data_IF_984621244288
#
_entry.id   IF_984621244288
#
_cell.length_a   1.000
_cell.length_b   1.000
_cell.length_c   1.000
_cell.angle_alpha   90.00
_cell.angle_beta   90.00
_cell.angle_gamma   90.00
#
_symmetry.space_group_name_H-M   'P 1'
#
loop_
_entity.id
_entity.type
_entity.pdbx_description
1 polymer ?
#
# COMPACT_ATOMS: atom_id res chain seq x y z
N UNK A 1 23.31 28.18 -0.51
CA UNK A 1 21.70 28.03 0.28
C UNK A 1 21.02 28.98 1.14
N UNK A 2 20.70 29.94 0.32
CA UNK A 2 19.85 30.86 1.35
C UNK A 2 18.69 31.48 0.70
N UNK A 3 18.11 30.74 -0.29
CA UNK A 3 16.95 31.13 -1.16
C UNK A 3 16.04 29.84 -1.00
N UNK A 4 16.32 28.46 -0.64
CA UNK A 4 15.17 27.83 -0.86
C UNK A 4 14.65 27.73 0.64
N UNK A 5 15.05 28.47 1.85
CA UNK A 5 14.62 28.12 3.18
C UNK A 5 13.52 29.17 3.06
N UNK A 6 13.67 30.01 2.38
CA UNK A 6 12.75 31.66 2.52
C UNK A 6 11.46 30.97 1.82
N UNK A 7 11.08 29.85 0.80
CA UNK A 7 10.32 30.08 -0.03
C UNK A 7 9.36 28.46 0.53
N UNK A 8 9.66 27.75 1.46
CA UNK A 8 9.35 26.40 2.76
C UNK A 8 8.87 27.48 3.76
N UNK A 9 8.63 28.71 4.70
CA UNK A 9 8.62 29.21 5.83
C UNK A 9 7.23 29.77 5.04
N UNK A 10 6.83 30.34 3.96
CA UNK A 10 6.12 31.19 3.54
C UNK A 10 4.30 30.30 2.91
N UNK A 11 4.82 28.93 2.96
CA UNK A 11 4.04 28.12 2.89
C UNK A 11 3.17 27.03 3.48
N UNK A 12 4.07 27.26 4.93
CA UNK A 12 3.40 26.66 5.97
C UNK A 12 2.40 27.73 6.96
N UNK A 13 3.25 28.71 6.95
CA UNK A 13 2.12 30.11 7.71
C UNK A 13 0.63 30.40 7.03
N UNK A 14 0.25 29.74 6.00
CA UNK A 14 -1.04 30.26 5.55
C UNK A 14 -2.02 29.01 5.47
N UNK A 15 -1.38 28.28 5.96
CA UNK A 15 -2.86 27.22 6.45
C UNK A 15 -2.72 26.82 7.98
N UNK A 16 -2.68 27.75 9.00
CA UNK A 16 -3.32 27.49 10.47
C UNK A 16 -4.15 28.65 11.08
N UNK A 17 -4.75 29.61 10.04
CA UNK A 17 -5.64 30.46 9.91
C UNK A 17 -6.38 30.44 9.92
N UNK A 18 -7.39 28.92 10.44
CA UNK A 18 -8.55 28.88 9.92
C UNK A 18 -9.55 28.25 10.58
N UNK A 19 -9.81 28.76 12.29
CA UNK A 19 -10.20 28.27 13.11
C UNK A 19 -11.24 29.20 13.72
N UNK A 20 -12.93 28.68 13.55
CA UNK A 20 -13.72 29.47 13.32
C UNK A 20 -14.45 29.42 14.80
N UNK A 21 -13.93 29.80 15.98
CA UNK A 21 -14.94 30.47 17.26
C UNK A 21 -16.03 30.34 17.25
N UNK A 22 -16.89 29.79 18.07
CA UNK A 22 -18.72 30.12 18.08
C UNK A 22 -18.69 31.27 19.25
N UNK A 23 -18.91 32.27 19.05
CA UNK A 23 -20.87 32.62 19.56
C UNK A 23 -21.18 33.99 19.31
N UNK A 24 -22.20 33.66 19.31
CA UNK A 24 -24.13 35.05 19.86
C UNK A 24 -24.01 35.91 18.87
N UNK A 25 -25.08 34.86 18.12
CA UNK A 25 -26.44 35.97 17.95
C UNK A 25 -26.39 37.48 17.30
N UNK A 26 -27.64 37.76 16.12
CA UNK A 26 -28.67 38.70 16.20
C UNK A 26 -29.28 38.26 15.18
N UNK A 27 -30.61 38.54 14.97
CA UNK A 27 -31.94 38.56 14.74
C UNK A 27 -31.69 39.04 13.33
N UNK A 28 -32.55 38.84 11.96
CA UNK A 28 -33.73 38.92 11.35
C UNK A 28 -34.28 38.65 10.04
N UNK A 29 -35.24 38.84 9.70
CA UNK A 29 -36.44 37.43 9.05
C UNK A 29 -36.22 37.96 7.70
N UNK A 30 -36.89 37.09 6.62
CA UNK A 30 -37.58 37.07 5.27
C UNK A 30 -36.51 37.51 4.15
N UNK A 31 -36.15 36.05 3.38
CA UNK A 31 -37.24 36.38 1.77
C UNK A 31 -37.30 35.38 1.13
N UNK A 32 -38.59 34.92 0.65
CA UNK A 32 -38.21 33.57 -0.54
C UNK A 32 -37.30 33.67 -1.77
N UNK A 33 -36.80 32.72 -1.89
CA UNK A 33 -35.98 32.95 -3.27
C UNK A 33 -35.85 30.50 -3.24
N UNK A 34 -36.66 30.92 -4.25
CA UNK A 34 -36.72 30.04 -5.58
C UNK A 34 -36.12 28.25 -5.25
N UNK A 35 -37.12 27.20 -5.40
CA UNK A 35 -36.49 25.56 -5.41
C UNK A 35 -36.23 24.95 -6.70
N UNK A 36 -35.58 26.19 -7.67
CA UNK A 36 -35.03 25.86 -8.97
C UNK A 36 -33.35 25.46 -9.19
N UNK A 37 -32.49 25.11 -8.38
CA UNK A 37 -31.49 25.28 -8.21
C UNK A 37 -30.51 24.27 -7.40
N UNK A 38 -31.39 22.85 -7.03
CA UNK A 38 -31.44 22.00 -6.47
C UNK A 38 -30.46 20.54 -7.23
N UNK A 39 -30.45 20.55 -8.70
CA UNK A 39 -30.37 19.53 -9.46
C UNK A 39 -29.20 19.36 -10.50
N UNK A 40 -27.69 19.83 -10.05
CA UNK A 40 -26.55 19.75 -10.71
C UNK A 40 -25.47 19.37 -9.49
N UNK A 41 -25.52 18.62 -8.65
CA UNK A 41 -24.63 18.12 -7.53
C UNK A 41 -24.63 16.81 -7.23
N UNK A 42 -24.62 16.06 -8.45
CA UNK A 42 -25.00 14.35 -8.23
C UNK A 42 -24.10 13.69 -9.31
N UNK A 43 -23.11 13.98 -9.68
CA UNK A 43 -22.08 13.35 -10.16
C UNK A 43 -20.71 13.70 -9.94
N UNK A 44 -20.30 13.75 -8.81
CA UNK A 44 -18.90 13.30 -7.92
C UNK A 44 -19.04 11.71 -8.29
N UNK A 45 -18.54 11.65 -9.55
CA UNK A 45 -17.75 10.56 -10.47
C UNK A 45 -16.64 10.31 -9.01
N UNK A 46 -17.10 9.01 -8.22
CA UNK A 46 -15.88 8.21 -7.59
C UNK A 46 -15.14 7.60 -8.85
N UNK A 47 -14.25 8.13 -9.32
CA UNK A 47 -13.26 7.17 -10.39
C UNK A 47 -12.73 6.53 -9.28
N UNK A 48 -12.94 4.81 -9.80
CA UNK A 48 -11.88 3.69 -8.89
C UNK A 48 -10.32 3.71 -8.85
N UNK A 49 -10.15 4.11 -8.08
CA UNK A 49 -8.34 4.45 -8.10
C UNK A 49 -8.14 2.76 -8.32
N UNK A 50 -7.77 2.22 -9.71
CA UNK A 50 -7.22 1.05 -9.97
C UNK A 50 -6.33 1.26 -9.52
N UNK A 51 -5.56 0.39 -8.33
CA UNK A 51 -4.10 0.21 -7.96
C UNK A 51 -3.63 -1.05 -8.39
N UNK A 52 -3.71 -1.44 -9.61
CA UNK A 52 -2.65 -2.35 -10.23
C UNK A 52 -1.57 -2.69 -9.65
N UNK A 53 -1.56 -3.34 -8.27
CA UNK A 53 -0.33 -3.57 -7.81
C UNK A 53 0.03 -4.18 -6.22
N UNK A 54 0.80 -5.24 -5.94
CA UNK A 54 0.87 -5.31 -4.27
C UNK A 54 2.04 -3.86 -3.93
N UNK A 55 1.30 -3.22 -2.86
CA UNK A 55 1.76 -2.30 -2.20
C UNK A 55 3.51 -2.59 -2.25
N UNK A 56 3.89 -4.01 -1.67
CA UNK A 56 5.47 -4.20 -1.68
C UNK A 56 6.39 -3.93 -2.78
N UNK A 57 5.65 -4.30 -4.05
CA UNK A 57 6.63 -3.69 -4.95
C UNK A 57 6.70 -2.77 -5.85
N UNK A 58 5.51 -1.98 -5.57
CA UNK A 58 5.87 -0.46 -5.36
C UNK A 58 6.44 0.04 -4.38
N UNK A 59 6.85 -0.17 -3.37
CA UNK A 59 7.54 0.66 -2.41
C UNK A 59 9.42 -0.20 -2.60
N UNK A 60 9.27 -1.24 -3.38
CA UNK A 60 10.22 -1.60 -3.94
C UNK A 60 11.02 -0.93 -4.65
N UNK A 61 9.81 -0.61 -5.96
CA UNK A 61 10.51 0.23 -7.28
C UNK A 61 10.41 1.62 -6.95
N UNK A 62 10.00 2.31 -6.31
CA UNK A 62 10.02 3.79 -5.78
C UNK A 62 10.96 4.16 -4.91
N UNK A 63 11.61 3.34 -3.99
CA UNK A 63 12.12 3.91 -3.04
C UNK A 63 13.46 3.46 -2.93
N UNK A 64 13.68 1.58 -2.77
CA UNK A 64 15.11 1.31 -2.38
C UNK A 64 15.58 0.91 -3.56
N UNK A 65 15.35 0.57 -4.75
CA UNK A 65 15.52 0.04 -5.90
C UNK A 65 16.53 0.96 -6.59
N UNK A 66 16.06 2.71 -6.68
CA UNK A 66 17.11 3.22 -7.16
C UNK A 66 18.18 3.77 -6.11
N UNK A 67 17.71 3.33 -4.64
CA UNK A 67 19.24 4.01 -3.57
C UNK A 67 19.92 2.82 -4.06
N UNK A 68 19.75 1.72 -3.95
CA UNK A 68 20.23 0.51 -3.95
C UNK A 68 21.43 0.15 -5.67
N UNK A 69 20.75 0.74 -6.77
CA UNK A 69 21.16 0.58 -7.89
C UNK A 69 22.88 2.08 -7.74
N UNK A 70 22.30 3.37 -6.97
CA UNK A 70 23.58 3.84 -6.94
C UNK A 70 24.11 3.67 -5.89
N UNK A 71 24.17 3.43 -4.80
CA UNK A 71 25.15 2.77 -4.02
C UNK A 71 26.05 1.65 -5.18
N UNK A 72 25.60 0.54 -5.92
CA UNK A 72 26.26 -0.24 -6.04
C UNK A 72 27.06 0.66 -7.50
N UNK A 73 26.24 1.66 -8.30
CA UNK A 73 27.30 2.22 -9.33
C UNK A 73 28.33 2.72 -8.68
N UNK A 74 28.10 3.87 -7.69
CA UNK A 74 29.10 4.97 -6.72
C UNK A 74 30.43 3.59 -6.60
N UNK A 75 30.08 2.41 -6.11
CA UNK A 75 30.87 1.33 -5.51
C UNK A 75 31.87 0.63 -6.49
N UNK A 76 31.26 0.47 -8.17
CA UNK A 76 31.52 0.42 -8.85
C UNK A 76 32.76 1.44 -9.68
N UNK A 77 31.89 2.44 -9.73
CA UNK A 77 32.78 3.90 -10.06
C UNK A 77 34.10 4.27 -9.21
N UNK A 78 33.92 3.87 -8.33
CA UNK A 78 35.20 3.99 -7.11
C UNK A 78 36.02 2.85 -7.57
N UNK A 79 35.76 1.68 -7.17
CA UNK A 79 36.43 0.67 -7.39
C UNK A 79 37.02 1.00 -9.06
N UNK A 80 36.58 1.08 -10.19
CA UNK A 80 37.45 1.29 -11.40
C UNK A 80 38.17 2.61 -11.15
N UNK A 81 38.01 3.23 -10.71
CA UNK A 81 38.56 4.46 -10.43
C UNK A 81 40.08 4.17 -10.09
N UNK A 82 40.16 3.60 -8.60
CA UNK A 82 40.85 3.11 -7.71
C UNK A 82 41.83 2.25 -8.90
N UNK A 83 41.33 1.45 -9.80
CA UNK A 83 42.40 0.28 -10.54
C UNK A 83 43.09 1.08 -11.10
N UNK A 84 42.38 2.43 -12.16
CA UNK A 84 43.10 2.95 -13.07
C UNK A 84 43.89 4.10 -12.32
N UNK A 85 44.02 4.51 -11.53
CA UNK A 85 44.82 5.41 -10.72
C UNK A 85 45.92 4.56 -10.42
N UNK A 86 45.72 3.10 -9.82
CA UNK A 86 47.13 2.36 -9.56
C UNK A 86 47.51 2.08 -10.33
N UNK A 87 47.41 1.81 -12.26
CA UNK A 87 48.25 1.35 -13.09
C UNK A 87 48.49 2.74 -13.75
N UNK A 88 47.98 3.81 -13.71
CA UNK A 88 48.69 4.74 -13.98
C UNK A 88 50.20 5.32 -13.12
N UNK A 89 49.69 5.32 -12.11
CA UNK A 89 50.98 5.43 -10.85
C UNK A 89 52.10 3.93 -11.39
N UNK A 90 51.92 3.13 -11.20
CA UNK A 90 52.86 1.98 -11.71
C UNK A 90 53.47 2.60 -13.30
N UNK A 91 52.61 2.88 -13.98
CA UNK A 91 53.14 3.03 -14.94
C UNK A 91 54.32 4.38 -15.22
N UNK A 92 53.58 5.40 -14.28
CA UNK A 92 54.50 6.49 -14.19
C UNK A 92 55.91 6.64 -13.73
N UNK A 93 55.88 5.18 -12.96
CA UNK A 93 56.94 4.97 -11.90
C UNK A 93 58.04 4.13 -12.87
N UNK A 94 57.46 3.13 -13.74
CA UNK A 94 58.11 2.34 -14.08
C UNK A 94 59.09 3.22 -15.48
N UNK A 95 57.95 4.07 -15.83
CA UNK A 95 58.76 4.95 -17.08
C UNK A 95 59.77 6.28 -16.83
N UNK A 96 59.61 6.64 -15.33
CA UNK A 96 60.60 7.53 -14.89
C UNK A 96 62.03 6.89 -14.43
N UNK A 97 61.47 5.26 -13.67
CA UNK A 97 62.46 4.49 -13.55
C UNK A 97 63.56 4.19 -14.79
N UNK A 98 63.15 4.07 -16.17
CA UNK A 98 63.73 3.78 -17.40
C UNK A 98 64.38 4.98 -18.34
N UNK A 99 63.50 6.51 -17.66
CA UNK A 99 63.88 7.96 -18.00
C UNK A 99 65.76 7.70 -17.33
N UNK A 100 65.42 7.64 -16.12
CA UNK A 100 66.70 7.79 -15.13
C UNK A 100 67.82 6.92 -15.48
N UNK A 101 67.52 5.80 -15.96
CA UNK A 101 68.57 4.58 -15.97
C UNK A 101 69.31 4.94 -17.42
N UNK A 102 68.52 5.99 -18.49
CA UNK A 102 68.77 6.17 -19.73
C UNK A 102 69.43 7.72 -19.58
N UNK A 103 68.98 8.15 -18.69
CA UNK A 103 69.87 9.87 -18.56
C UNK A 103 71.49 9.09 -17.67
N UNK A 104 71.18 8.33 -17.20
CA UNK A 104 72.87 7.56 -16.39
C UNK A 104 73.64 7.31 -17.33
N UNK A 105 72.80 6.84 -18.32
CA UNK A 105 73.90 5.63 -19.08
C UNK A 105 74.63 6.62 -20.14
N UNK A 106 73.78 7.65 -20.55
CA UNK A 106 73.93 8.39 -21.57
C UNK A 106 75.91 8.63 -22.12
N UNK A 107 76.59 8.90 -21.38
CA UNK A 107 77.91 8.88 -21.79
C UNK A 107 78.60 8.07 -21.79
N UNK A 108 78.53 6.87 -20.70
CA UNK A 108 78.86 5.48 -20.42
C UNK A 108 78.37 4.86 -21.95
N UNK A 109 77.40 4.90 -22.50
CA UNK A 109 77.07 4.27 -23.30
C UNK A 109 78.25 4.77 -24.89
N UNK A 110 78.02 6.27 -25.08
CA UNK A 110 78.54 6.86 -25.91
C UNK A 110 80.51 5.87 -26.05
N UNK A 111 81.40 6.15 -24.33
CA UNK A 111 82.09 6.11 -24.11
C UNK A 111 82.42 4.50 -24.46
N UNK A 112 81.59 3.26 -24.58
CA UNK A 112 81.78 1.91 -24.67
C UNK A 112 82.07 1.46 -23.28
N UNK A 113 81.69 2.05 -22.28
CA UNK A 113 82.50 1.90 -20.60
C UNK A 113 81.25 0.73 -20.23
N UNK A 114 81.72 -0.56 -20.61
CA UNK A 114 80.88 -1.85 -19.87
C UNK A 114 80.67 -1.81 -18.33
N UNK A 115 81.89 -1.45 -17.51
CA UNK A 115 81.90 -1.64 -16.33
C UNK A 115 80.69 -0.23 -15.75
N UNK A 116 81.28 0.53 -16.37
CA UNK A 116 80.24 1.61 -15.71
C UNK A 116 78.71 1.41 -16.03
N UNK A 117 78.38 1.00 -17.31
CA UNK A 117 76.59 0.77 -17.68
C UNK A 117 76.51 -0.69 -16.30
N UNK A 118 77.42 -1.53 -16.04
CA UNK A 118 77.08 -2.19 -15.05
C UNK A 118 76.39 -1.57 -13.70
N UNK A 119 77.30 -0.78 -13.66
CA UNK A 119 77.37 0.34 -11.99
C UNK A 119 75.86 0.82 -12.49
N UNK A 120 75.82 1.39 -13.12
CA UNK A 120 74.53 1.94 -12.98
C UNK A 120 73.03 0.54 -13.37
N UNK A 121 73.25 0.06 -13.93
CA UNK A 121 72.17 -1.07 -14.18
C UNK A 121 72.23 -1.80 -12.91
N UNK A 122 73.30 -2.07 -12.04
CA UNK A 122 73.32 -2.58 -11.15
C UNK A 122 72.53 -1.82 -9.69
N UNK A 123 72.82 -0.19 -10.00
CA UNK A 123 72.70 0.79 -9.14
C UNK A 123 70.80 0.34 -9.05
N UNK A 124 70.54 0.54 -10.03
CA UNK A 124 68.79 0.17 -10.34
C UNK A 124 68.14 -0.57 -9.85
N UNK A 125 69.07 -1.66 -10.11
CA UNK A 125 68.40 -3.30 -9.20
C UNK A 125 68.32 -2.70 -7.73
N UNK A 126 69.67 -2.29 -7.17
CA UNK A 126 69.36 -2.21 -5.74
C UNK A 126 68.47 -0.83 -5.11
N UNK A 127 67.72 -0.35 -6.07
CA UNK A 127 66.74 0.56 -5.82
C UNK A 127 65.52 -0.10 -5.06
N UNK A 128 65.23 -1.29 -5.57
CA UNK A 128 64.30 -2.22 -5.80
C UNK A 128 62.98 -1.97 -6.51
N UNK A 129 62.70 -0.74 -7.32
CA UNK A 129 62.38 -0.66 -8.26
C UNK A 129 62.03 -1.39 -9.37
N UNK A 130 63.06 -1.72 -9.69
CA UNK A 130 63.27 -2.30 -10.98
C UNK A 130 63.81 -3.80 -10.84
N UNK A 131 63.37 -4.80 -11.80
CA UNK A 131 63.64 -6.30 -11.71
C UNK A 131 64.69 -6.66 -12.13
N UNK A 132 65.00 -6.17 -13.64
CA UNK A 132 65.69 -6.28 -14.60
C UNK A 132 66.12 -5.06 -15.01
N UNK A 133 67.45 -5.21 -15.64
CA UNK A 133 67.42 -3.75 -16.62
C UNK A 133 68.16 -4.39 -18.04
N UNK A 134 67.70 -4.09 -19.04
CA UNK A 134 68.96 -4.00 -21.06
C UNK A 134 69.39 -2.34 -21.33
N UNK A 135 70.10 -2.50 -21.41
CA UNK A 135 70.63 -1.52 -22.11
C UNK A 135 71.43 -1.61 -23.00
N UNK A 136 70.61 -1.48 -24.59
CA UNK A 136 71.27 -1.78 -25.69
C UNK A 136 71.59 -0.70 -26.54
N UNK A 137 72.64 -0.48 -27.73
CA UNK A 137 72.65 -0.17 -28.74
C UNK A 137 72.54 -0.17 -29.70
N UNK A 138 72.23 0.28 -31.05
CA UNK A 138 71.95 -0.20 -32.27
C UNK A 138 73.36 -1.00 -33.07
N UNK A 139 74.46 -1.17 -32.13
CA UNK A 139 75.21 -1.90 -32.52
C UNK A 139 75.43 -3.62 -32.05
N UNK A 140 74.52 -4.05 -30.99
CA UNK A 140 74.11 -4.87 -30.44
C UNK A 140 74.89 -5.14 -29.32
N UNK A 141 75.57 -4.17 -28.97
CA UNK A 141 75.79 -4.07 -26.93
C UNK A 141 74.86 -4.21 -26.22
N UNK A 142 74.83 -4.71 -25.32
CA UNK A 142 73.81 -5.55 -24.17
C UNK A 142 74.17 -5.61 -22.68
N UNK A 143 74.46 -4.91 -21.76
CA UNK A 143 74.65 -4.79 -20.66
C UNK A 143 72.88 -5.15 -19.93
N UNK A 144 72.98 -6.29 -19.55
CA UNK A 144 72.17 -7.19 -18.67
C UNK A 144 72.61 -7.14 -16.94
N UNK A 145 71.41 -6.44 -16.60
CA UNK A 145 71.46 -7.05 -15.02
C UNK A 145 69.95 -7.16 -13.99
N UNK A 146 70.51 -8.00 -13.74
CA UNK A 146 69.20 -9.01 -13.21
C UNK A 146 68.87 -10.66 -13.50
N UNK A 147 68.37 -11.05 -12.72
CA UNK A 147 67.89 -12.93 -12.82
C UNK A 147 67.84 -12.80 -14.80
N UNK A 148 68.65 -13.67 -15.04
CA UNK A 148 68.50 -14.21 -16.39
C UNK A 148 67.01 -14.14 -16.86
N UNK A 149 66.16 -14.01 -18.20
CA UNK A 149 64.95 -14.52 -18.82
C UNK A 149 64.59 -15.41 -17.89
N UNK A 150 63.36 -15.38 -17.26
CA UNK A 150 62.63 -16.60 -16.74
C UNK A 150 61.77 -17.40 -17.61
N UNK A 151 62.81 -18.18 -18.03
CA UNK A 151 61.94 -18.68 -19.10
C UNK A 151 60.97 -19.92 -18.23
N UNK A 152 61.30 -19.71 -17.37
CA UNK A 152 60.03 -20.28 -16.35
C UNK A 152 59.32 -19.63 -15.38
N UNK A 153 59.16 -17.91 -15.40
CA UNK A 153 58.19 -17.25 -14.72
C UNK A 153 57.37 -17.19 -15.73
N UNK A 154 55.91 -17.12 -15.21
CA UNK A 154 55.25 -16.41 -16.65
C UNK A 154 55.31 -14.96 -16.68
N UNK A 155 55.01 -15.10 -18.34
CA UNK A 155 55.78 -13.75 -18.95
C UNK A 155 54.69 -12.58 -18.70
N UNK A 156 53.60 -13.13 -18.13
CA UNK A 156 52.28 -12.13 -17.66
C UNK A 156 52.66 -11.69 -16.06
N UNK A 157 53.59 -12.00 -15.24
CA UNK A 157 54.14 -11.23 -14.43
C UNK A 157 55.36 -10.16 -14.29
N UNK A 158 55.80 -9.64 -14.99
CA UNK A 158 56.68 -8.41 -15.62
C UNK A 158 55.69 -7.59 -16.37
N UNK A 159 56.46 -6.57 -16.92
CA UNK A 159 55.90 -5.37 -17.51
C UNK A 159 57.34 -4.47 -17.92
N UNK A 160 57.21 -4.02 -19.49
CA UNK A 160 58.56 -3.74 -19.90
C UNK A 160 58.25 -2.39 -20.10
N UNK A 161 59.32 -1.68 -19.60
CA UNK A 161 59.20 0.11 -19.56
C UNK A 161 60.49 0.40 -20.83
N UNK A 162 60.06 1.25 -21.81
CA UNK A 162 61.35 1.38 -22.37
C UNK A 162 61.65 3.20 -22.55
N UNK A 163 63.09 3.51 -22.05
CA UNK A 163 63.36 5.07 -22.73
C UNK A 163 64.59 4.86 -23.86
N UNK A 164 64.58 5.84 -25.07
CA UNK A 164 65.84 6.32 -25.51
C UNK A 164 66.90 6.97 -24.93
N UNK A 165 68.18 6.13 -25.16
CA UNK A 165 68.95 7.42 -24.74
C UNK A 165 69.63 8.19 -25.81
N UNK A 166 69.67 9.62 -25.37
CA UNK A 166 70.24 10.76 -26.15
C UNK A 166 71.07 11.86 -25.25
N UNK A 167 72.32 11.75 -26.16
CA UNK A 167 73.23 12.35 -25.49
C UNK A 167 72.65 13.82 -25.33
N UNK A 168 72.92 14.10 -24.04
CA UNK A 168 72.86 16.00 -23.56
C UNK A 168 73.89 16.84 -24.66
N UNK A 169 73.27 17.90 -24.43
CA UNK A 169 73.93 18.76 -24.77
C UNK A 169 75.47 19.13 -23.93
N UNK A 170 75.49 18.80 -22.66
CA UNK A 170 76.49 19.47 -21.68
C UNK A 170 77.25 18.25 -21.90
N UNK A 171 76.88 17.36 -22.53
CA UNK A 171 78.06 16.16 -22.61
C UNK A 171 78.46 15.88 -24.11
N UNK A 172 77.87 17.19 -25.18
CA UNK A 172 78.61 17.24 -26.06
C UNK A 172 79.87 18.27 -25.77
N UNK A 173 79.58 18.94 -25.12
CA UNK A 173 80.87 20.38 -25.25
C UNK A 173 82.23 19.81 -24.45
N UNK A 174 82.30 18.21 -24.23
CA UNK A 174 83.89 17.67 -23.61
C UNK A 174 84.59 17.01 -24.99
N UNK A 175 85.32 17.64 -25.22
CA UNK A 175 86.24 16.87 -26.21
C UNK A 175 86.08 15.84 -26.56
N UNK A 176 85.35 14.87 -27.21
CA UNK A 176 84.81 14.11 -27.97
C UNK A 176 84.22 13.96 -28.78
N UNK A 177 83.55 14.99 -29.16
CA UNK A 177 83.06 14.95 -31.01
C UNK A 177 83.98 14.36 -31.84
N UNK A 178 84.02 13.13 -32.55
CA UNK A 178 84.29 12.32 -34.02
C UNK A 178 84.01 13.40 -35.28
N UNK A 179 85.25 14.01 -36.29
CA UNK A 179 84.71 14.70 -37.12
C UNK A 179 83.70 13.94 -38.10
N UNK A 180 82.49 14.37 -38.05
CA UNK A 180 81.22 13.87 -39.21
C UNK A 180 80.25 13.34 -38.20
N UNK A 181 79.87 13.88 -37.01
CA UNK A 181 78.70 13.45 -36.38
C UNK A 181 77.86 14.61 -36.76
N UNK A 182 77.00 13.54 -37.66
CA UNK A 182 75.78 14.22 -38.58
C UNK A 182 74.58 14.74 -36.61
N UNK A 183 73.90 16.00 -37.38
CA UNK A 183 73.10 16.53 -36.76
C UNK A 183 72.02 15.30 -36.62
N UNK A 184 71.60 15.44 -35.23
CA UNK A 184 70.00 15.02 -35.57
C UNK A 184 69.85 14.23 -33.89
N UNK A 185 68.89 14.47 -32.96
CA UNK A 185 68.34 13.90 -31.69
C UNK A 185 68.53 12.30 -32.06
N UNK A 186 68.95 11.54 -32.75
CA UNK A 186 68.66 10.83 -33.00
C UNK A 186 69.24 9.51 -31.50
N UNK A 187 68.19 8.89 -30.85
CA UNK A 187 68.95 7.65 -30.08
C UNK A 187 69.65 7.01 -30.30
N UNK A 188 70.87 7.08 -29.50
CA UNK A 188 72.39 6.23 -29.57
C UNK A 188 71.84 4.68 -29.17
N UNK A 189 70.74 4.73 -27.90
CA UNK A 189 70.51 3.41 -27.47
C UNK A 189 69.12 3.23 -26.67
N UNK A 190 68.64 2.13 -26.78
CA UNK A 190 67.21 1.85 -26.03
C UNK A 190 67.84 0.90 -24.46
N UNK A 191 66.90 1.48 -23.00
CA UNK A 191 66.79 1.12 -21.98
C UNK A 191 65.46 0.27 -21.66
N UNK A 192 65.48 -0.87 -21.92
CA UNK A 192 64.33 -1.52 -21.22
C UNK A 192 64.64 -1.61 -20.03
N UNK A 193 63.87 -1.45 -18.99
CA UNK A 193 63.58 -1.82 -17.63
C UNK A 193 62.19 -2.87 -17.43
N UNK A 194 62.64 -3.69 -16.69
CA UNK A 194 61.61 -4.70 -16.14
C UNK A 194 61.56 -4.79 -14.65
N UNK A 195 60.00 -4.87 -14.47
CA UNK A 195 59.47 -4.55 -13.49
C UNK A 195 58.25 -5.63 -12.76
N UNK A 196 58.23 -5.99 -11.73
CA UNK A 196 57.55 -7.46 -11.40
C UNK A 196 56.14 -6.73 -10.96
N UNK A 197 55.11 -7.29 -11.41
CA UNK A 197 53.93 -7.19 -11.23
C UNK A 197 53.28 -7.82 -10.10
N UNK A 198 53.75 -8.99 -9.06
CA UNK A 198 53.12 -9.06 -8.13
C UNK A 198 53.21 -8.55 -6.78
N UNK A 199 53.37 -7.22 -6.41
CA UNK A 199 53.34 -6.33 -5.62
C UNK A 199 52.45 -5.58 -6.09
N UNK A 200 51.80 -5.26 -6.93
CA UNK A 200 50.52 -4.64 -8.22
C UNK A 200 49.36 -6.06 -7.70
N UNK A 201 49.86 -6.80 -8.06
CA UNK A 201 48.71 -7.88 -8.44
C UNK A 201 47.79 -7.87 -7.00
N UNK A 202 48.57 -8.05 -5.76
CA UNK A 202 48.16 -7.92 -4.22
C UNK A 202 47.65 -7.19 -3.56
N UNK A 203 47.86 -5.80 -4.16
CA UNK A 203 47.08 -4.74 -4.09
C UNK A 203 45.99 -4.39 -4.61
N UNK A 204 46.05 -4.76 -5.85
CA UNK A 204 44.69 -5.08 -6.76
C UNK A 204 43.73 -6.06 -5.87
N UNK A 205 43.93 -7.16 -6.13
CA UNK A 205 43.18 -8.19 -5.02
C UNK A 205 42.42 -7.58 -3.73
N UNK A 206 43.06 -6.86 -3.19
CA UNK A 206 43.30 -6.19 -1.81
C UNK A 206 41.87 -5.08 -2.10
N UNK A 207 42.21 -4.17 -3.09
CA UNK A 207 41.30 -3.17 -3.46
C UNK A 207 39.97 -3.72 -3.92
N UNK A 208 40.05 -4.87 -4.65
CA UNK A 208 38.97 -5.08 -5.57
C UNK A 208 37.66 -6.00 -4.02
N UNK A 209 38.73 -6.89 -2.91
CA UNK A 209 38.27 -6.98 -1.67
C UNK A 209 37.25 -6.82 -1.00
N UNK A 210 38.18 -4.82 -0.93
CA UNK A 210 36.96 -3.81 -0.13
C UNK A 210 36.12 -3.18 -1.07
N UNK A 211 36.28 -3.64 -1.85
CA UNK A 211 35.08 -2.96 -2.84
C UNK A 211 33.77 -4.10 -2.92
N UNK A 212 33.92 -5.71 -3.02
CA UNK A 212 33.26 -6.49 -3.15
C UNK A 212 32.56 -6.24 -1.40
N UNK A 213 33.50 -6.42 -0.80
CA UNK A 213 32.58 -6.07 0.94
C UNK A 213 31.82 -4.70 1.02
N UNK A 214 32.37 -3.58 0.69
CA UNK A 214 31.17 -2.47 0.60
C UNK A 214 30.34 -2.84 0.15
N UNK A 215 30.25 -2.97 -1.68
CA UNK A 215 28.84 -3.62 -2.23
C UNK A 215 27.94 -4.29 -1.59
N UNK A 216 28.93 -5.45 -1.09
CA UNK A 216 27.84 -6.92 0.21
C UNK A 216 27.10 -5.95 1.37
N UNK A 217 27.63 -5.22 1.93
CA UNK A 217 27.41 -4.05 3.13
C UNK A 217 26.12 -3.44 2.29
N UNK A 218 26.16 -2.71 1.40
CA UNK A 218 25.48 -1.90 1.00
C UNK A 218 24.07 -2.63 0.80
N UNK A 219 23.73 -4.00 -0.48
CA UNK A 219 23.04 -4.87 -0.31
C UNK A 219 22.36 -5.09 0.69
N UNK A 220 23.07 -5.82 1.35
CA UNK A 220 22.56 -6.54 3.26
C UNK A 220 21.62 -5.10 3.54
N UNK A 221 22.48 -3.68 3.72
CA UNK A 221 21.79 -2.92 4.10
C UNK A 221 20.51 -2.62 2.89
N UNK A 222 20.47 -2.23 2.38
CA UNK A 222 18.91 -2.30 1.06
C UNK A 222 18.09 -3.54 1.51
N UNK A 223 18.52 -4.76 1.97
CA UNK A 223 17.47 -5.66 2.06
C UNK A 223 17.06 -5.60 3.14
N UNK A 224 17.48 -5.20 4.43
CA UNK A 224 16.97 -4.79 5.73
C UNK A 224 16.20 -3.92 5.80
N UNK A 225 16.45 -2.71 4.79
CA UNK A 225 15.41 -1.72 4.92
C UNK A 225 14.25 -1.72 4.56
N UNK A 226 14.15 -2.91 3.42
CA UNK A 226 12.52 -3.28 2.81
C UNK A 226 12.23 -4.41 3.42
N UNK A 227 12.79 -5.14 4.09
CA UNK A 227 12.21 -5.77 5.24
C UNK A 227 11.38 -4.88 6.26
N UNK A 228 12.60 -4.05 7.40
CA UNK A 228 11.74 -3.04 7.95
C UNK A 228 10.77 -2.48 7.06
N UNK A 229 10.63 -1.70 5.89
CA UNK A 229 9.70 -0.84 5.50
C UNK A 229 8.44 -1.86 5.42
N UNK A 230 8.87 -3.18 4.53
CA UNK A 230 7.52 -3.74 4.41
C UNK A 230 6.74 -4.07 5.85
N UNK A 231 7.67 -4.35 7.10
CA UNK A 231 6.59 -4.68 8.43
C UNK A 231 6.35 -3.17 8.68
N UNK A 232 6.60 -2.11 8.89
CA UNK A 232 6.19 -0.72 8.97
C UNK A 232 5.09 -0.20 8.53
N UNK A 233 4.88 -0.66 7.01
CA UNK A 233 4.17 -0.13 6.61
C UNK A 233 2.64 -0.65 6.00
N UNK A 234 3.49 -2.28 5.56
CA UNK A 234 2.48 -3.55 4.52
C UNK A 234 1.71 -3.89 5.52
N UNK A 235 2.49 -4.05 6.86
CA UNK A 235 1.46 -4.65 7.68
C UNK A 235 0.24 -4.31 7.99
N UNK A 236 0.31 -3.20 8.90
CA UNK A 236 -0.97 -2.05 9.23
C UNK A 236 -1.49 -2.08 8.54
N UNK A 237 -1.33 -1.89 6.93
CA UNK A 237 -2.26 -1.18 5.99
C UNK A 237 -3.22 -2.81 5.63
N UNK A 238 -2.38 -3.70 5.49
CA UNK A 238 -3.43 -5.00 5.33
C UNK A 238 -4.42 -5.39 6.56
N UNK A 239 -3.77 -5.04 7.95
CA UNK A 239 -5.04 -5.03 9.69
C UNK A 239 -5.99 -4.46 8.98
N UNK A 240 -5.59 -3.35 9.11
CA UNK A 240 -6.38 -2.04 8.69
C UNK A 240 -7.55 -2.67 7.36
N UNK A 241 -7.55 -2.98 5.97
CA UNK A 241 -7.99 -3.08 5.19
C UNK A 241 -8.51 -4.83 5.32
N UNK A 242 -8.74 -5.58 5.96
CA UNK A 242 -9.05 -6.62 6.76
C UNK A 242 -10.36 -6.70 7.80
N UNK A 243 -10.09 -5.36 8.36
CA UNK A 243 -11.12 -4.95 9.29
C UNK A 243 -11.94 -4.71 8.90
N UNK A 244 -11.88 -3.29 7.85
CA UNK A 244 -13.12 -3.02 7.13
C UNK A 244 -13.58 -3.90 6.51
N UNK A 245 -13.20 -4.78 5.57
CA UNK A 245 -13.48 -5.99 5.27
C UNK A 245 -14.59 -6.70 5.75
N UNK A 246 -14.30 -7.05 7.30
CA UNK A 246 -14.66 -7.53 8.23
C UNK A 246 -16.03 -7.02 8.77
N UNK A 247 -16.02 -5.49 9.07
CA UNK A 247 -16.95 -4.38 8.91
C UNK A 247 -17.52 -4.33 8.04
N UNK A 248 -17.47 -4.58 7.02
CA UNK A 248 -18.88 -5.08 5.28
C UNK A 248 -19.06 -5.79 5.99
N UNK A 249 -18.64 -7.29 5.91
CA UNK A 249 -19.43 -8.27 6.35
C UNK A 249 -20.35 -8.70 7.36
N UNK A 250 -20.56 -6.88 8.32
CA UNK A 250 -21.56 -6.91 9.39
C UNK A 250 -20.70 -8.01 10.40
N UNK A 251 -19.49 -8.10 11.02
CA UNK A 251 -18.77 -8.95 11.90
C UNK A 251 -17.96 -7.37 12.66
N UNK A 252 -18.80 -6.47 13.22
CA UNK A 252 -18.64 -5.69 13.92
C UNK A 252 -17.45 -5.31 15.27
N UNK A 253 -17.92 -6.57 15.66
CA UNK A 253 -16.30 -6.76 16.75
C UNK A 253 -15.07 -7.14 15.97
N UNK A 254 -14.87 -6.92 15.01
CA UNK A 254 -13.05 -6.85 14.47
C UNK A 254 -12.55 -5.74 14.77
N UNK A 255 -11.49 -5.63 15.22
CA UNK A 255 -10.53 -4.48 15.73
C UNK A 255 -9.34 -4.45 15.20
N UNK A 256 -8.70 -3.37 14.70
CA UNK A 256 -7.45 -3.10 14.01
C UNK A 256 -6.20 -3.15 15.84
N UNK A 257 -5.52 -4.15 15.45
CA UNK A 257 -4.55 -3.95 16.79
C UNK A 257 -3.40 -3.36 16.80
N UNK A 258 -3.61 -1.82 17.71
CA UNK A 258 -2.34 -0.72 17.39
C UNK A 258 -1.29 -1.47 18.24
N UNK A 259 -0.24 -2.05 18.09
CA UNK A 259 0.96 -2.33 18.45
C UNK A 259 2.09 -1.37 17.88
N UNK A 260 1.79 -0.61 19.26
CA UNK A 260 3.30 0.84 19.25
C UNK A 260 3.86 -0.20 19.96
N UNK A 261 5.11 -0.20 19.55
CA UNK A 261 5.99 -0.74 20.03
C UNK A 261 7.29 0.46 20.58
N UNK A 262 7.23 1.34 22.25
CA UNK A 262 7.33 2.26 22.23
C UNK A 262 8.89 3.40 21.49
N UNK A 263 9.64 1.87 21.42
CA UNK A 263 11.24 1.87 21.38
C UNK A 263 11.53 2.35 20.41
N UNK A 264 10.87 3.17 19.01
CA UNK A 264 11.50 2.47 17.65
C UNK A 264 11.49 3.84 16.91
N UNK A 265 12.81 5.03 16.42
CA UNK A 265 12.72 6.16 15.83
C UNK A 265 11.97 6.62 15.06
N UNK A 266 11.53 5.72 14.30
CA UNK A 266 10.18 6.06 13.31
C UNK A 266 9.19 6.67 13.48
N UNK A 267 8.84 7.54 14.32
CA UNK A 267 7.69 7.49 15.37
C UNK A 267 6.49 8.31 14.45
N UNK A 268 6.54 9.16 13.52
CA UNK A 268 6.01 9.91 13.12
C UNK A 268 4.83 9.35 11.82
N UNK A 269 5.45 8.46 11.07
CA UNK A 269 4.52 8.18 10.20
C UNK A 269 3.59 6.98 10.69
N UNK A 270 3.84 6.22 12.06
CA UNK A 270 3.22 5.42 12.71
C UNK A 270 2.33 6.21 13.43
N UNK A 271 2.28 7.54 13.65
CA UNK A 271 1.10 8.27 14.47
C UNK A 271 -0.13 8.44 13.68
N UNK A 272 0.12 8.70 12.27
CA UNK A 272 -1.02 8.41 11.52
C UNK A 272 -1.56 7.33 11.03
N UNK A 273 -0.75 6.20 11.30
CA UNK A 273 -1.35 5.05 11.09
C UNK A 273 -1.75 4.65 11.91
N UNK A 274 -1.36 4.56 12.95
CA UNK A 274 -2.20 4.35 14.36
C UNK A 274 -3.19 5.71 14.90
N UNK A 275 -3.51 6.96 13.97
CA UNK A 275 -4.67 7.07 14.09
C UNK A 275 -5.51 6.70 13.73
N UNK A 276 -5.17 6.39 12.17
CA UNK A 276 -6.37 5.52 11.38
C UNK A 276 -6.86 4.45 11.83
N UNK A 277 -6.46 3.47 12.74
CA UNK A 277 -6.37 2.80 13.17
C UNK A 277 -7.52 2.67 14.17
N UNK A 278 -7.00 3.80 14.94
CA UNK A 278 -7.63 4.16 15.98
C UNK A 278 -9.32 4.89 15.67
N UNK A 279 -9.30 5.67 14.47
CA UNK A 279 -10.49 5.86 13.82
C UNK A 279 -11.33 4.82 13.25
N UNK A 280 -10.73 3.77 12.60
CA UNK A 280 -11.87 2.81 12.38
C UNK A 280 -11.93 1.86 13.85
N UNK A 281 -11.42 1.98 14.55
CA UNK A 281 -11.79 1.38 16.13
C UNK A 281 -12.85 1.89 16.67
N UNK A 282 -13.13 3.36 16.54
CA UNK A 282 -14.24 3.99 16.92
C UNK A 282 -15.47 3.84 15.62
N UNK A 283 -15.27 3.73 14.38
CA UNK A 283 -16.51 3.43 13.56
C UNK A 283 -16.66 1.89 14.09
N UNK A 284 -15.73 0.92 14.45
CA UNK A 284 -16.48 -0.26 14.68
C UNK A 284 -17.44 -0.33 15.77
N UNK A 285 -16.49 0.59 16.87
CA UNK A 285 -17.49 0.68 17.40
C UNK A 285 -18.85 1.03 18.16
N UNK A 286 -19.03 2.11 16.78
CA UNK A 286 -20.57 3.08 16.73
C UNK A 286 -21.50 1.95 15.96
N UNK A 287 -20.91 1.53 15.16
CA UNK A 287 -21.64 0.15 14.17
C UNK A 287 -21.87 -0.26 14.91
N UNK A 288 -21.50 -1.31 15.94
CA UNK A 288 -21.91 -2.62 16.64
C UNK A 288 -23.03 -1.81 17.70
N UNK A 289 -22.59 -0.55 18.47
CA UNK A 289 -23.65 0.23 19.56
C UNK A 289 -25.25 0.51 18.46
N UNK A 290 -24.81 0.72 17.51
CA UNK A 290 -26.23 1.01 16.44
C UNK A 290 -26.95 -0.49 16.14
N UNK A 291 -26.01 -1.24 15.90
CA UNK A 291 -26.51 -3.06 15.27
C UNK A 291 -27.14 -3.79 17.15
N UNK A 292 -26.78 -2.84 17.97
CA UNK A 292 -27.65 -3.55 19.43
C UNK A 292 -28.62 -2.36 19.70
N UNK A 293 -28.64 -0.96 19.87
CA UNK A 293 -29.77 -0.39 19.41
C UNK A 293 -30.95 -0.99 19.17
N UNK A 294 -30.78 -1.39 17.82
CA UNK A 294 -31.65 -1.68 16.65
C UNK A 294 -32.50 -3.09 16.87
N UNK A 295 -31.25 -3.97 17.00
CA UNK A 295 -31.80 -5.31 17.59
C UNK A 295 -32.94 -5.03 18.91
N UNK A 296 -32.13 -4.19 19.61
CA UNK A 296 -33.33 -4.08 21.02
C UNK A 296 -34.65 -3.60 20.62
N UNK A 297 -35.08 -2.16 19.80
CA UNK A 297 -35.50 -1.98 19.35
C UNK A 297 -36.81 -2.46 18.87
N UNK A 298 -35.96 -3.26 18.07
CA UNK A 298 -36.95 -5.03 17.22
C UNK A 298 -37.89 -5.51 18.00
N UNK A 299 -36.72 -5.68 19.00
CA UNK A 299 -37.65 -7.00 20.09
C UNK A 299 -38.81 -6.26 20.45
N UNK A 300 -38.33 -4.92 21.20
CA UNK A 300 -39.27 -3.93 21.84
C UNK A 300 -40.65 -3.88 21.32
N UNK A 301 -40.35 -3.47 19.97
CA UNK A 301 -41.58 -3.01 18.65
C UNK A 301 -42.39 -4.48 18.29
N UNK A 302 -42.06 -5.80 18.88
CA UNK A 302 -42.26 -6.71 17.96
C UNK A 302 -43.29 -7.20 19.38
N UNK A 303 -42.32 -6.90 21.08
CA UNK A 303 -43.42 -7.97 21.88
C UNK A 303 -44.32 -6.35 22.13
N UNK A 304 -44.53 -5.21 22.05
CA UNK A 304 -45.31 -4.39 22.01
C UNK A 304 -46.81 -4.84 20.67
N UNK A 305 -46.45 -4.99 19.34
CA UNK A 305 -47.09 -5.33 18.34
C UNK A 305 -47.93 -6.59 19.13
N UNK A 306 -47.33 -7.85 19.51
CA UNK A 306 -47.63 -9.21 19.59
C UNK A 306 -48.73 -8.88 21.23
N UNK A 307 -48.64 -7.69 22.16
CA UNK A 307 -49.06 -7.61 22.97
C UNK A 307 -50.51 -6.82 22.62
N UNK A 308 -50.30 -5.97 21.43
CA UNK A 308 -51.45 -5.53 21.52
C UNK A 308 -52.54 -6.29 20.18
N UNK A 309 -51.96 -7.15 19.28
CA UNK A 309 -52.38 -8.09 19.15
C UNK A 309 -53.68 -9.05 19.66
N UNK A 310 -52.84 -9.19 20.37
CA UNK A 310 -53.47 -10.41 22.13
C UNK A 310 -54.56 -9.74 22.40
N UNK A 311 -54.58 -8.50 22.94
CA UNK A 311 -55.81 -7.39 23.60
C UNK A 311 -56.46 -7.53 22.46
N UNK A 312 -56.48 -6.84 21.11
CA UNK A 312 -57.20 -7.11 19.94
C UNK A 312 -58.17 -7.95 19.85
N UNK A 313 -57.43 -9.08 19.67
CA UNK A 313 -58.14 -10.76 19.54
C UNK A 313 -58.99 -11.05 20.87
N UNK A 314 -58.18 -10.78 22.07
CA UNK A 314 -59.42 -10.81 23.47
C UNK A 314 -60.67 -10.12 23.62
N UNK A 315 -60.01 -8.51 23.16
CA UNK A 315 -61.24 -7.50 22.87
C UNK A 315 -62.59 -8.37 21.75
N UNK A 316 -62.06 -9.00 20.34
CA UNK A 316 -63.30 -9.42 19.42
C UNK A 316 -64.09 -10.18 19.95
N UNK A 317 -63.02 -11.52 20.97
CA UNK A 317 -63.81 -12.48 21.70
C UNK A 317 -64.85 -11.81 22.69
N UNK A 318 -64.36 -11.00 23.62
CA UNK A 318 -65.26 -10.26 24.43
C UNK A 318 -66.61 -9.51 23.33
N UNK A 319 -66.58 -9.12 23.04
CA UNK A 319 -67.38 -8.59 21.54
C UNK A 319 -68.31 -9.40 21.31
N UNK A 320 -67.82 -10.73 20.81
CA UNK A 320 -68.52 -11.79 20.33
C UNK A 320 -69.52 -12.49 21.23
N UNK A 321 -68.69 -12.50 22.57
CA UNK A 321 -69.52 -13.12 23.50
C UNK A 321 -71.04 -12.14 24.11
N UNK A 322 -70.43 -11.34 24.03
CA UNK A 322 -71.23 -9.84 24.48
C UNK A 322 -72.74 -9.69 23.74
N UNK A 323 -72.22 -9.91 22.17
CA UNK A 323 -73.33 -9.63 21.07
C UNK A 323 -74.58 -10.81 21.64
N UNK A 324 -73.53 -12.39 21.08
CA UNK A 324 -74.30 -13.43 21.39
C UNK A 324 -75.62 -13.65 22.73
N UNK A 325 -74.90 -13.17 23.99
CA UNK A 325 -75.88 -13.50 25.11
C UNK A 325 -76.69 -11.84 24.97
N UNK A 326 -76.78 -10.63 24.34
CA UNK A 326 -77.91 -10.00 24.07
C UNK A 326 -78.48 -10.20 23.13
N UNK A 327 -78.05 -10.43 22.07
CA UNK A 327 -78.94 -11.65 21.26
C UNK A 327 -80.00 -12.77 21.75
N UNK A 328 -79.78 -13.87 22.91
CA UNK A 328 -80.47 -14.20 23.40
C UNK A 328 -81.55 -13.68 24.03
N UNK A 329 -81.34 -12.67 24.94
CA UNK A 329 -81.79 -12.14 25.51
C UNK A 329 -82.97 -10.57 25.20
N UNK A 330 -82.61 -10.79 23.97
CA UNK A 330 -83.56 -9.85 23.20
C UNK A 330 -84.62 -10.54 22.20
N UNK A 331 -84.46 -11.77 21.77
CA UNK A 331 -85.01 -13.15 21.31
C UNK A 331 -86.45 -13.45 21.99
N UNK A 332 -86.24 -13.78 23.25
CA UNK A 332 -87.32 -13.90 24.52
C UNK A 332 -88.47 -12.93 24.06
N UNK A 333 -88.27 -12.18 24.41
CA UNK A 333 -89.28 -11.00 24.55
C UNK A 333 -90.00 -10.16 23.28
N UNK A 334 -88.98 -10.80 22.26
CA UNK A 334 -89.84 -11.27 20.67
C UNK A 334 -90.62 -12.20 20.36
N UNK A 335 -89.66 -13.55 20.33
CA UNK A 335 -90.94 -14.77 21.27
C UNK A 335 -91.95 -14.16 21.71
N UNK A 336 -91.93 -14.00 22.79
CA UNK A 336 -93.23 -13.41 23.79
C UNK A 336 -94.13 -12.36 22.98
N UNK A 337 -93.88 -11.44 22.69
CA UNK A 337 -94.84 -10.50 21.60
C UNK A 337 -95.12 -11.50 20.67
N UNK A 338 -94.52 -12.44 19.80
CA UNK A 338 -94.94 -13.34 19.02
C UNK A 338 -96.15 -14.03 19.19
N UNK A 339 -96.03 -14.48 20.58
CA UNK A 339 -97.28 -15.24 21.25
C UNK A 339 -98.46 -14.80 21.81
N UNK A 340 -98.30 -13.16 22.28
CA UNK A 340 -99.17 -12.50 22.25
C UNK A 340 -100.40 -11.73 21.14
N UNK A 341 -99.61 -11.50 20.35
CA UNK A 341 -100.47 -11.05 18.94
C UNK A 341 -101.37 -12.51 18.09
N UNK A 342 -100.53 -13.36 18.30
CA UNK A 342 -100.71 -15.06 17.95
C UNK A 342 -101.93 -15.35 19.28
N UNK A 343 -102.14 -15.01 20.06
CA UNK A 343 -103.08 -15.02 20.50
C UNK A 343 -104.18 -14.67 20.43
N UNK A 344 -103.90 -12.94 20.17
CA UNK A 344 -105.07 -11.87 19.94
C UNK A 344 -105.90 -12.20 18.71
N UNK A 345 -105.19 -12.75 17.45
CA UNK A 345 -105.68 -12.71 16.09
C UNK A 345 -106.88 -13.59 16.10
N UNK A 346 -106.88 -14.82 16.85
CA UNK A 346 -108.70 -15.16 16.91
C UNK A 346 -109.68 -14.51 17.67
N UNK A 347 -109.40 -14.04 18.40
CA UNK A 347 -110.33 -12.63 19.21
C UNK A 347 -110.86 -11.46 18.48
N UNK A 348 -109.87 -11.26 17.81
CA UNK A 348 -109.66 -9.96 16.57
C UNK A 348 -111.05 -9.44 15.59
N UNK A 349 -111.91 -8.26 15.96
CA UNK A 349 -112.48 -7.93 15.13
C UNK A 349 -112.36 -7.81 14.06
N UNK A 350 -113.27 -7.85 12.84
CA UNK A 350 -113.03 -7.57 11.51
C UNK A 350 -112.07 -6.08 11.19
N UNK A 351 -112.60 -5.04 12.28
CA UNK A 351 -111.85 -3.88 11.88
C UNK A 351 -110.00 -3.76 12.55
N UNK A 352 -110.17 -4.94 13.17
CA UNK A 352 -108.55 -4.62 13.94
C UNK A 352 -107.88 -5.79 13.63
N UNK A 353 -108.23 -6.59 12.59
CA UNK A 353 -107.49 -8.10 11.99
C UNK A 353 -106.21 -7.50 11.35
N UNK A 354 -106.12 -6.61 10.30
CA UNK A 354 -105.62 -5.83 9.52
C UNK A 354 -104.34 -5.18 10.56
N UNK A 355 -104.52 -4.61 11.10
CA UNK A 355 -103.51 -4.22 12.40
C UNK A 355 -102.62 -4.95 13.30
N UNK A 356 -103.45 -6.03 13.68
CA UNK A 356 -102.90 -6.96 14.16
C UNK A 356 -102.02 -8.24 13.08
N UNK A 357 -102.34 -8.05 12.13
CA UNK A 357 -101.36 -8.88 11.15
C UNK A 357 -100.22 -7.84 10.99
N UNK A 358 -100.23 -6.65 10.72
CA UNK A 358 -99.12 -5.52 10.57
C UNK A 358 -98.14 -5.75 11.97
N UNK A 359 -98.53 -5.95 13.17
CA UNK A 359 -98.01 -6.13 13.97
C UNK A 359 -97.26 -8.12 14.16
N UNK A 360 -97.90 -8.39 13.52
CA UNK A 360 -97.28 -9.93 13.46
C UNK A 360 -96.17 -9.82 12.20
N UNK A 361 -96.24 -9.00 10.73
CA UNK A 361 -95.28 -8.79 10.40
C UNK A 361 -94.20 -8.12 10.53
N UNK A 362 -94.18 -7.36 11.43
CA UNK A 362 -93.01 -6.24 11.84
C UNK A 362 -92.73 -7.50 13.10
N UNK A 363 -93.04 -7.93 14.07
CA UNK A 363 -92.56 -8.60 14.68
C UNK A 363 -91.52 -9.97 14.70
N UNK A 364 -92.13 -10.42 13.19
CA UNK A 364 -91.29 -11.70 12.44
C UNK A 364 -90.34 -10.90 12.08
N UNK A 365 -90.27 -9.55 11.17
CA UNK A 365 -88.90 -8.96 10.44
C UNK A 365 -88.39 -8.23 11.77
N UNK A 366 -88.94 -8.19 12.52
CA UNK A 366 -87.74 -8.08 13.62
C UNK A 366 -86.58 -8.94 14.24
N UNK A 367 -87.39 -9.91 14.05
CA UNK A 367 -87.07 -11.50 14.19
C UNK A 367 -85.75 -12.01 13.54
N UNK A 368 -85.80 -11.76 12.08
CA UNK A 368 -84.80 -11.67 10.95
C UNK A 368 -83.99 -11.08 11.41
N UNK A 369 -84.19 -9.57 11.21
CA UNK A 369 -83.03 -8.66 11.44
C UNK A 369 -82.06 -9.01 12.59
N UNK A 370 -82.59 -9.13 13.74
CA UNK A 370 -82.39 -9.44 14.65
C UNK A 370 -81.07 -10.65 14.92
N UNK A 371 -81.54 -11.96 13.70
CA UNK A 371 -80.57 -12.85 13.44
C UNK A 371 -79.80 -12.55 12.39
N UNK A 372 -79.50 -11.80 11.45
CA UNK A 372 -79.01 -11.46 10.17
C UNK A 372 -77.68 -10.41 11.19
N UNK A 373 -77.98 -9.44 11.78
CA UNK A 373 -76.92 -8.35 12.40
C UNK A 373 -76.13 -9.61 13.08
N UNK A 374 -76.54 -10.64 14.15
CA UNK A 374 -75.75 -11.61 14.71
C UNK A 374 -74.67 -12.62 13.59
N UNK A 375 -75.17 -13.34 12.45
CA UNK A 375 -74.69 -13.68 11.77
C UNK A 375 -73.64 -13.20 11.39
N UNK A 376 -73.63 -11.72 11.12
CA UNK A 376 -72.43 -10.49 10.43
C UNK A 376 -71.67 -10.26 11.58
N UNK A 377 -72.05 -10.23 13.29
CA UNK A 377 -71.67 -9.99 14.10
C UNK A 377 -70.74 -11.21 14.37
N UNK A 378 -71.29 -12.48 14.01
CA UNK A 378 -70.11 -13.98 14.86
C UNK A 378 -69.25 -13.77 13.78
N UNK A 379 -69.24 -13.66 12.00
CA UNK A 379 -68.35 -13.63 10.77
C UNK A 379 -67.46 -12.81 11.15
N UNK A 380 -67.92 -11.05 11.60
CA UNK A 380 -66.46 -10.26 11.68
C UNK A 380 -65.49 -10.85 13.52
N UNK A 381 -66.23 -11.71 13.96
CA UNK A 381 -65.36 -12.11 14.87
C UNK A 381 -64.39 -12.98 14.50
N UNK A 382 -64.49 -13.87 13.17
CA UNK A 382 -64.04 -14.79 12.50
C UNK A 382 -64.11 -16.02 13.51
N UNK A 383 -64.75 -16.00 14.39
CA UNK A 383 -64.99 -17.19 15.10
C UNK A 383 -65.72 -18.43 13.85
N UNK A 384 -66.46 -18.19 13.12
CA UNK A 384 -66.88 -19.39 12.16
C UNK A 384 -65.67 -19.93 11.59
N UNK A 385 -65.15 -21.40 11.98
CA UNK A 385 -64.46 -21.93 11.44
C UNK A 385 -65.80 -22.96 10.05
N UNK A 386 -64.81 -22.54 8.75
CA UNK A 386 -65.58 -23.49 7.64
C UNK A 386 -65.33 -24.47 7.29
N UNK A 387 -66.49 -26.28 7.46
CA UNK A 387 -66.14 -27.03 7.16
C UNK A 387 -65.96 -27.42 5.62
N UNK A 388 -65.19 -27.48 5.13
CA UNK A 388 -64.61 -27.74 3.82
C UNK A 388 -64.95 -29.25 3.75
N UNK A 389 -66.01 -29.37 2.55
CA UNK A 389 -66.43 -30.81 2.00
C UNK A 389 -66.75 -30.74 0.60
N UNK A 390 -67.14 -32.08 -0.10
CA UNK A 390 -66.59 -32.03 -1.26
C UNK A 390 -68.47 -32.37 -1.40
N UNK A 391 -69.11 -31.33 -1.91
CA UNK A 391 -70.62 -30.97 -2.13
C UNK A 391 -71.18 -31.06 -3.97
N UNK A 392 -72.22 -31.85 -4.03
CA UNK A 392 -72.39 -32.41 -5.47
C UNK A 392 -73.55 -31.05 -5.70
N UNK A 393 -73.08 -30.04 -6.88
CA UNK A 393 -73.40 -29.08 -7.60
C UNK A 393 -74.48 -29.03 -8.36
N UNK A 394 -75.28 -30.54 -8.70
CA UNK A 394 -76.38 -30.57 -9.09
C UNK A 394 -77.30 -30.70 -8.04
N UNK A 395 -77.28 -31.65 -6.62
CA UNK A 395 -78.13 -31.41 -5.90
C UNK A 395 -78.03 -30.32 -5.14
N UNK A 396 -77.84 -29.21 -5.50
CA UNK A 396 -77.75 -27.85 -4.52
C UNK A 396 -78.58 -27.34 -5.09
N UNK A 397 -78.51 -27.22 -6.73
CA UNK A 397 -79.38 -26.41 -7.58
C UNK A 397 -80.79 -27.31 -7.53
N UNK A 398 -80.76 -28.77 -7.38
CA UNK A 398 -82.52 -29.04 -7.54
C UNK A 398 -83.08 -28.38 -6.27
N UNK A 399 -82.31 -27.93 -5.15
CA UNK A 399 -82.88 -27.45 -4.33
C UNK A 399 -83.86 -25.59 -4.65
N UNK A 400 -83.24 -25.16 -5.20
CA UNK A 400 -83.67 -23.76 -5.87
C UNK A 400 -85.17 -23.85 -7.10
N UNK A 401 -85.03 -24.59 -7.42
CA UNK A 401 -86.23 -25.16 -8.08
C UNK A 401 -87.62 -25.36 -7.31
#
# INVERSE_FOLDING_TARGET
MGRLTAWLRLSVARAVEAQPSGRAASSQPAELSDPSHFTDSAELATQPVVVRGTLRRDLLRLGIGPCAAVALALTAWFTHSRLDTLEAAFDAEGQAAARQVAAMSDLSLYAGDLPALQNVAGAALRSGQVTRVEISNNAGVYVTAGPASPASAPAASVRVFTAPVTLREASRAATFAPAGSTDGAAPIGLVQVLRDTTAHTRERTRSLMTGIGIALIALLAAWAAVRQMARAVAQPLRSISRTVAALEAGRFEARCEVVGHPDAPAARDRHELAALANDINRLAERLQRNQQVSEERVREATAVALQRMAEAEQAALSRARFLAAASHDLRQPLHAMGLFIDGLLPTATPAQRPAVQRLQESTGFMGVLLDDLLEISRLDAQVLTPAIAGVSLAALFDRLG
#
